data_IF_473928909451
#
_entry.id   IF_473928909451
#
_cell.length_a   1.000
_cell.length_b   1.000
_cell.length_c   1.000
_cell.angle_alpha   90.00
_cell.angle_beta   90.00
_cell.angle_gamma   90.00
#
_symmetry.space_group_name_H-M   'P 1'
#
loop_
_entity.id
_entity.type
_entity.pdbx_description
1 polymer ?
#
# COMPACT_ATOMS: atom_id res chain seq x y z
N UNK A 1 4.95 2.58 15.16
CA UNK A 1 4.54 1.59 14.41
C UNK A 1 4.84 1.70 12.90
N UNK A 2 5.37 0.92 11.96
CA UNK A 2 5.34 1.41 10.62
C UNK A 2 4.43 1.12 9.79
N UNK A 3 3.68 1.68 8.87
CA UNK A 3 2.35 1.58 8.31
C UNK A 3 2.39 1.56 6.94
N UNK A 4 1.68 0.34 6.18
CA UNK A 4 1.93 0.51 4.49
C UNK A 4 0.52 0.89 4.24
N UNK A 5 0.27 1.71 3.46
CA UNK A 5 -0.81 2.44 2.56
C UNK A 5 -1.01 1.72 1.32
N UNK A 6 -2.20 1.24 0.92
CA UNK A 6 -2.31 0.62 -0.53
C UNK A 6 -3.55 1.65 -1.40
N UNK A 7 -3.17 2.20 -2.07
CA UNK A 7 -3.87 2.87 -2.94
C UNK A 7 -4.51 2.76 -3.94
N UNK A 8 -5.65 2.37 -4.35
CA UNK A 8 -6.52 1.93 -5.20
C UNK A 8 -7.78 2.13 -5.68
N UNK A 9 -8.59 1.40 -6.63
CA UNK A 9 -9.72 2.41 -6.98
C UNK A 9 -10.58 0.66 -7.31
N UNK A 10 -12.11 0.78 -7.27
CA UNK A 10 -12.46 -0.29 -7.70
C UNK A 10 -12.81 -0.56 -9.58
N UNK A 11 -12.44 -0.02 -9.89
CA UNK A 11 -12.42 0.00 -11.75
C UNK A 11 -10.77 -0.24 -11.91
N UNK A 12 -9.94 -0.14 -11.01
CA UNK A 12 -8.87 -0.92 -11.40
C UNK A 12 -8.15 -1.94 -11.61
N UNK A 13 -8.44 -2.95 -12.62
CA UNK A 13 -7.94 -4.37 -12.90
C UNK A 13 -6.43 -4.90 -12.23
N UNK A 14 -5.69 -4.21 -12.22
CA UNK A 14 -4.78 -4.57 -11.28
C UNK A 14 -4.64 -4.86 -9.76
N UNK A 15 -5.42 -3.18 -9.43
CA UNK A 15 -5.41 -3.24 -7.59
C UNK A 15 -6.22 -4.34 -7.61
N UNK A 16 -7.25 -4.74 -8.15
CA UNK A 16 -8.05 -5.73 -7.80
C UNK A 16 -7.49 -7.37 -7.84
N UNK A 17 -6.47 -7.43 -8.24
CA UNK A 17 -5.46 -8.54 -8.65
C UNK A 17 -4.56 -8.30 -7.63
N UNK A 18 -4.00 -7.52 -7.05
CA UNK A 18 -2.99 -6.89 -6.24
C UNK A 18 -3.72 -7.49 -4.63
N UNK A 19 -5.03 -7.26 -4.49
CA UNK A 19 -5.66 -6.73 -3.46
C UNK A 19 -5.44 -8.72 -2.67
N UNK A 20 -5.34 -9.50 -3.00
CA UNK A 20 -5.50 -10.79 -1.97
C UNK A 20 -4.35 -11.09 -1.87
N UNK A 21 -3.09 -10.94 -2.59
CA UNK A 21 -1.47 -10.47 -2.10
C UNK A 21 -1.67 -9.90 -1.13
N UNK A 22 -1.94 -8.35 -1.28
CA UNK A 22 -1.56 -7.78 -0.18
C UNK A 22 -2.23 -8.27 1.24
N UNK A 23 -3.52 -8.65 1.02
CA UNK A 23 -4.16 -8.90 2.59
C UNK A 23 -3.80 -9.88 3.34
N UNK A 24 -2.46 -11.08 2.40
CA UNK A 24 -2.17 -11.90 3.06
C UNK A 24 -0.70 -11.26 3.28
N UNK A 25 0.39 -10.85 2.98
CA UNK A 25 0.95 -10.12 3.65
C UNK A 25 0.84 -9.32 5.02
N UNK A 26 -0.42 -8.36 4.64
CA UNK A 26 -0.77 -7.65 5.51
C UNK A 26 -1.31 -8.79 6.69
N UNK A 27 -2.00 -9.50 6.39
CA UNK A 27 -2.17 -10.81 7.86
C UNK A 27 -1.05 -11.13 8.48
N UNK A 28 0.27 -11.44 8.02
CA UNK A 28 1.39 -12.09 8.20
C UNK A 28 1.94 -10.66 9.21
N UNK A 29 1.97 -10.00 9.08
CA UNK A 29 2.33 -8.81 9.52
C UNK A 29 1.04 -7.86 10.70
N UNK A 30 0.00 -8.71 11.13
CA UNK A 30 -0.84 -8.09 11.72
C UNK A 30 -0.15 -7.62 13.43
N UNK A 31 -0.23 -6.34 13.77
CA UNK A 31 0.32 -5.95 14.87
C UNK A 31 1.74 -5.54 14.89
N UNK A 32 2.25 -5.59 13.66
CA UNK A 32 3.79 -5.31 14.16
C UNK A 32 3.89 -3.98 12.76
N UNK A 33 3.20 -4.15 11.53
CA UNK A 33 2.88 -2.91 10.85
C UNK A 33 1.23 -2.99 10.78
N UNK A 34 1.03 -1.56 10.68
CA UNK A 34 -0.16 -0.92 10.45
C UNK A 34 -0.46 -0.84 9.04
N UNK A 35 -1.68 -1.26 8.57
CA UNK A 35 -2.28 -1.15 7.29
C UNK A 35 -3.35 -0.24 6.93
N UNK A 36 -3.00 0.14 5.58
CA UNK A 36 -4.58 1.29 5.38
C UNK A 36 -5.00 0.91 4.08
N UNK A 37 -5.83 1.11 3.78
CA UNK A 37 -6.06 0.58 2.19
C UNK A 37 -7.07 1.78 1.86
N UNK A 38 -7.02 2.73 0.97
CA UNK A 38 -7.23 3.69 0.38
C UNK A 38 -7.65 4.03 -1.16
N UNK A 39 -9.12 3.86 -0.93
CA UNK A 39 -9.69 4.20 -2.71
C UNK A 39 -9.56 5.52 -2.79
N UNK A 40 -8.58 5.94 -3.98
CA UNK A 40 -8.72 7.21 -4.47
C UNK A 40 -9.90 7.61 -4.83
N UNK A 41 -10.74 7.15 -4.75
CA UNK A 41 -12.22 8.25 -5.65
C UNK A 41 -12.56 8.59 -4.05
N UNK A 42 -12.27 8.18 -3.57
CA UNK A 42 -13.31 8.72 -1.99
C UNK A 42 -12.45 9.56 -1.09
N UNK A 43 -11.05 9.10 -1.18
CA UNK A 43 -10.06 10.26 0.07
C UNK A 43 -9.06 10.92 -0.88
N UNK A 44 -9.32 11.92 -1.97
CA UNK A 44 -8.75 12.72 -2.51
C UNK A 44 -7.20 13.52 -1.80
N UNK A 45 -8.19 13.93 -0.79
CA UNK A 45 -6.97 14.35 0.07
C UNK A 45 -5.91 13.76 0.52
N UNK A 46 -6.01 12.39 0.93
CA UNK A 46 -5.14 11.40 0.95
C UNK A 46 -4.13 10.88 -0.31
N UNK A 47 -4.87 11.13 -1.16
CA UNK A 47 -4.37 11.02 -2.58
C UNK A 47 -3.35 11.66 -2.67
N UNK A 48 -3.93 13.25 -3.08
CA UNK A 48 -2.83 14.40 -3.00
C UNK A 48 -1.83 14.49 -1.99
N UNK A 49 -2.04 14.09 -1.08
CA UNK A 49 -1.13 14.11 -0.01
C UNK A 49 0.31 12.98 -0.47
N UNK A 50 0.02 12.01 -0.91
CA UNK A 50 1.22 11.14 -0.95
C UNK A 50 1.04 11.34 -2.57
N UNK A 51 0.98 12.15 -3.23
CA UNK A 51 1.25 12.58 -4.90
C UNK A 51 1.05 11.25 -5.48
N UNK A 52 -0.24 10.87 -5.20
CA UNK A 52 -0.55 9.37 -6.02
C UNK A 52 -0.82 9.82 -7.34
N UNK A 53 -0.29 9.10 -8.70
CA UNK A 53 -0.44 9.44 -10.10
C UNK A 53 -0.86 8.33 -10.67
N UNK A 54 -0.65 7.04 -10.22
CA UNK A 54 -1.15 5.74 -10.91
C UNK A 54 -1.38 4.44 -9.91
N UNK A 55 -2.25 3.87 -9.98
CA UNK A 55 -2.11 2.89 -9.06
C UNK A 55 -2.36 1.52 -9.69
N UNK A 56 -2.05 0.25 -8.85
CA UNK A 56 -1.96 0.64 -7.64
C UNK A 56 -0.96 1.41 -6.72
N UNK A 57 -0.61 1.66 -5.86
CA UNK A 57 0.75 2.57 -5.38
C UNK A 57 0.37 2.04 -4.09
N UNK A 58 1.83 1.69 -3.13
CA UNK A 58 1.93 0.98 -2.20
C UNK A 58 2.75 2.09 -1.41
N UNK A 59 2.80 3.05 0.09
CA UNK A 59 3.80 3.57 0.65
C UNK A 59 3.95 3.11 1.84
N UNK A 60 5.64 2.67 2.06
CA UNK A 60 5.92 2.37 3.38
C UNK A 60 6.06 3.84 4.43
N UNK A 61 5.67 3.94 5.34
CA UNK A 61 5.58 4.83 6.20
C UNK A 61 6.77 4.28 7.63
N UNK A 62 7.46 4.63 7.22
CA UNK A 62 8.75 4.44 8.39
C UNK A 62 8.51 5.19 9.80
N UNK A 63 8.81 4.69 10.81
CA UNK A 63 8.88 5.21 12.25
C UNK A 63 9.04 6.63 12.40
N UNK A 64 10.73 6.95 11.76
CA UNK A 64 10.92 7.89 11.73
C UNK A 64 10.20 8.68 10.65
N UNK A 65 9.25 8.65 10.07
CA UNK A 65 8.75 9.65 8.88
C UNK A 65 9.23 9.41 7.37
N UNK A 66 10.25 8.32 7.08
CA UNK A 66 10.69 8.08 5.97
C UNK A 66 9.41 7.50 5.00
N UNK A 67 9.67 7.83 4.32
CA UNK A 67 8.80 7.13 3.19
C UNK A 67 9.24 6.39 1.83
N UNK A 68 8.74 5.17 1.34
CA UNK A 68 9.15 4.11 0.52
C UNK A 68 8.18 4.39 -0.41
N UNK A 69 7.81 4.64 -1.52
CA UNK A 69 6.75 4.19 -2.58
C UNK A 69 7.09 3.34 -3.65
N UNK A 70 5.89 2.38 -3.81
CA UNK A 70 6.83 1.37 -5.07
C UNK A 70 5.01 1.94 -5.81
N UNK A 71 5.40 1.50 -7.11
CA UNK A 71 3.89 1.85 -7.85
C UNK A 71 3.60 0.65 -9.00
N UNK A 72 2.38 -0.01 -9.20
CA UNK A 72 2.32 -1.22 -9.60
C UNK A 72 2.04 -2.28 -8.64
N UNK A 73 0.63 -3.35 -9.13
CA UNK A 73 1.18 -4.55 -8.16
C UNK A 73 2.69 -5.38 -7.70
N UNK A 74 2.93 -5.35 -6.73
CA UNK A 74 4.23 -6.08 -6.14
C UNK A 74 4.24 -7.23 -6.54
N UNK A 75 4.80 -8.16 -6.51
CA UNK A 75 5.20 -9.69 -6.07
C UNK A 75 4.60 -9.82 -4.39
N UNK A 76 4.05 -10.76 -3.80
CA UNK A 76 4.27 -11.14 -2.84
C UNK A 76 5.86 -11.37 -2.24
N UNK A 77 6.50 -11.43 -2.92
CA UNK A 77 8.23 -11.30 -2.29
C UNK A 77 8.84 -9.70 -2.30
N UNK A 78 8.57 -8.90 -3.04
CA UNK A 78 8.49 -7.83 -3.20
C UNK A 78 7.74 -7.19 -2.16
N UNK A 79 6.30 -7.41 -2.02
CA UNK A 79 5.56 -6.81 -0.98
C UNK A 79 6.12 -6.98 0.05
N UNK A 80 6.79 -8.29 0.91
CA UNK A 80 7.03 -8.84 2.34
C UNK A 80 8.22 -8.09 2.35
N UNK A 81 9.68 -7.78 1.10
CA UNK A 81 10.49 -7.13 1.67
C UNK A 81 10.28 -5.71 1.79
N UNK A 82 8.74 -4.81 1.04
CA UNK A 82 8.66 -3.60 1.79
C UNK A 82 8.22 -3.71 3.54
N UNK A 83 7.53 -4.50 3.73
CA UNK A 83 6.96 -4.55 4.84
C UNK A 83 8.36 -4.71 5.82
N UNK A 84 9.12 -5.56 5.56
CA UNK A 84 10.35 -5.74 6.52
C UNK A 84 11.76 -4.55 6.27
N UNK A 85 11.14 -3.22 5.22
CA UNK A 85 12.26 -2.34 5.21
C UNK A 85 12.52 -1.15 6.71
#
# INVERSE_FOLDING_TARGET
MKKVIKFWAPWCGPCRMYAPTFDKIAEKFEGQVETLNVNVDEDKELSAEYNVRSIPYTVLVKEDGTKVSKTGALSATELEELFLS
#
